data_IF_646670056385
#
_entry.id   IF_646670056385
#
_cell.length_a   1.000
_cell.length_b   1.000
_cell.length_c   1.000
_cell.angle_alpha   90.00
_cell.angle_beta   90.00
_cell.angle_gamma   90.00
#
_symmetry.space_group_name_H-M   'P 1'
#
loop_
_entity.id
_entity.type
_entity.pdbx_description
1 polymer ?
#
# COMPACT_ATOMS: atom_id res chain seq x y z
N UNK A 1 -16.12 12.58 -3.61
CA UNK A 1 -16.13 11.55 -4.99
C UNK A 1 -14.75 11.59 -4.98
N UNK A 2 -14.17 9.86 -5.34
CA UNK A 2 -12.93 9.79 -5.99
C UNK A 2 -11.64 10.76 -6.21
N UNK A 3 -12.04 11.35 -7.32
CA UNK A 3 -11.33 12.76 -7.64
C UNK A 3 -11.68 13.79 -6.90
N UNK A 4 -11.13 13.80 -5.42
CA UNK A 4 -10.48 14.44 -4.47
C UNK A 4 -9.79 13.77 -3.47
N UNK A 5 -9.08 12.82 -3.72
CA UNK A 5 -8.57 11.57 -2.91
C UNK A 5 -7.53 12.10 -3.93
N UNK A 6 -6.01 12.66 -2.95
CA UNK A 6 -4.90 12.76 -3.80
C UNK A 6 -3.69 11.61 -3.52
N UNK A 7 -3.89 10.91 -2.37
CA UNK A 7 -3.54 9.68 -2.17
C UNK A 7 -4.55 8.61 -1.48
N UNK A 8 -3.99 6.86 -1.83
CA UNK A 8 -4.82 5.90 -1.47
C UNK A 8 -3.66 4.66 -0.84
N UNK A 9 -3.07 4.73 0.31
CA UNK A 9 -2.15 3.79 0.33
C UNK A 9 -2.71 2.72 0.61
N UNK A 10 -2.69 1.21 0.31
CA UNK A 10 -3.49 -0.10 0.51
C UNK A 10 -2.11 -0.61 1.47
N UNK A 11 -1.86 -1.60 2.63
CA UNK A 11 -1.55 -2.25 3.67
C UNK A 11 -2.10 -3.04 3.42
N UNK A 12 -1.12 -4.54 3.21
CA UNK A 12 -1.91 -5.88 3.23
C UNK A 12 -0.65 -6.50 3.34
N UNK A 13 -1.57 -7.92 4.67
CA UNK A 13 -0.65 -8.80 5.04
C UNK A 13 -0.77 -10.12 3.71
N UNK A 14 -0.83 -9.61 2.96
CA UNK A 14 -0.60 -10.74 1.55
C UNK A 14 0.56 -10.76 0.43
N UNK A 15 0.46 -11.12 -0.35
CA UNK A 15 1.31 -11.19 -1.22
C UNK A 15 0.95 -10.18 -2.38
N UNK A 16 1.57 -9.51 -3.11
CA UNK A 16 1.74 -7.83 -3.85
C UNK A 16 0.40 -7.96 -4.72
N UNK A 17 0.93 -9.59 -5.29
CA UNK A 17 0.06 -9.98 -6.48
C UNK A 17 -1.43 -10.57 -6.09
N UNK A 18 -2.25 -9.94 -6.55
CA UNK A 18 -3.86 -10.28 -6.74
C UNK A 18 -4.70 -9.99 -5.50
N UNK A 19 -4.07 -9.36 -4.53
CA UNK A 19 -4.11 -8.94 -3.33
C UNK A 19 -5.23 -7.74 -3.15
N UNK A 20 -5.63 -6.82 -1.93
CA UNK A 20 -6.38 -6.17 -1.61
C UNK A 20 -6.27 -4.81 -2.66
N UNK A 21 -4.45 -4.58 -2.81
CA UNK A 21 -3.96 -3.59 -3.81
C UNK A 21 -5.43 -3.75 -5.39
N UNK A 22 -4.82 -4.63 -5.70
CA UNK A 22 -5.39 -5.09 -7.01
C UNK A 22 -6.63 -4.81 -7.36
N UNK A 23 -7.51 -5.50 -5.85
CA UNK A 23 -9.36 -5.27 -6.06
C UNK A 23 -9.08 -4.01 -5.98
N UNK A 24 -8.45 -2.62 -5.10
CA UNK A 24 -8.74 -1.30 -5.33
C UNK A 24 -8.28 -1.19 -6.33
N UNK A 25 -7.22 -1.31 -7.15
CA UNK A 25 -7.09 -0.78 -8.52
C UNK A 25 -8.41 -0.99 -9.74
N UNK A 26 -9.00 -2.21 -9.59
CA UNK A 26 -9.50 -2.49 -10.25
C UNK A 26 -11.05 -1.84 -10.12
N UNK A 27 -11.29 -1.53 -8.84
CA UNK A 27 -12.53 -0.68 -8.32
C UNK A 27 -12.07 0.15 -8.77
N UNK A 28 -11.15 1.16 -8.70
CA UNK A 28 -10.96 2.84 -9.02
C UNK A 28 -10.74 2.76 -10.86
N UNK A 29 -10.55 2.18 -11.35
CA UNK A 29 -10.79 1.73 -12.77
C UNK A 29 -11.88 2.03 -13.32
N UNK A 30 -13.05 1.38 -12.76
CA UNK A 30 -14.36 1.52 -13.13
C UNK A 30 -14.58 2.67 -12.51
N UNK A 31 -13.71 3.54 -12.36
CA UNK A 31 -14.87 5.26 -11.66
C UNK A 31 -14.45 6.35 -12.59
N UNK A 32 -13.66 5.95 -13.49
CA UNK A 32 -12.97 7.08 -14.69
C UNK A 32 -11.59 7.60 -14.10
N UNK A 33 -11.28 8.98 -14.43
CA UNK A 33 -10.39 9.55 -13.57
C UNK A 33 -9.64 9.41 -12.50
N UNK A 34 -8.85 8.39 -12.33
CA UNK A 34 -7.84 8.55 -11.27
C UNK A 34 -6.68 9.49 -10.95
N UNK A 35 -7.34 11.02 -10.10
CA UNK A 35 -6.16 12.18 -9.82
C UNK A 35 -5.05 12.00 -9.21
N UNK A 36 -5.09 11.03 -7.74
CA UNK A 36 -4.44 10.53 -6.96
C UNK A 36 -3.58 9.54 -7.72
N UNK A 37 -1.96 9.16 -6.53
CA UNK A 37 -1.60 8.32 -6.43
C UNK A 37 -1.97 6.74 -5.32
N UNK A 38 -1.73 5.54 -5.94
CA UNK A 38 -2.34 4.73 -5.46
C UNK A 38 -0.36 3.80 -4.84
N UNK A 39 -0.34 3.72 -3.66
CA UNK A 39 0.45 3.00 -3.12
C UNK A 39 0.26 1.55 -2.89
N UNK A 40 0.95 0.44 -2.71
CA UNK A 40 0.86 -0.43 -2.35
C UNK A 40 1.76 -0.94 -1.50
N UNK A 41 1.93 -1.57 0.28
CA UNK A 41 2.77 -1.92 0.96
C UNK A 41 2.00 -3.48 1.18
N UNK A 42 2.85 -4.38 0.44
CA UNK A 42 2.64 -5.61 0.98
C UNK A 42 3.49 -6.59 0.85
N UNK A 43 3.55 -7.90 0.92
CA UNK A 43 4.48 -8.79 0.64
C UNK A 43 4.89 -9.18 -0.52
N UNK A 44 6.41 -8.93 -0.67
CA UNK A 44 7.11 -8.71 -2.04
C UNK A 44 7.85 -10.11 -2.46
N UNK A 45 8.39 -10.62 -1.38
CA UNK A 45 9.21 -11.98 -1.30
C UNK A 45 8.52 -13.11 -0.37
N UNK A 46 9.56 -14.15 -0.21
CA UNK A 46 9.00 -15.19 0.72
C UNK A 46 9.69 -14.83 2.19
N UNK A 47 8.80 -15.27 2.81
CA UNK A 47 9.04 -14.78 4.56
C UNK A 47 9.80 -15.84 4.78
N UNK A 48 10.94 -15.33 5.83
CA UNK A 48 11.84 -16.24 6.53
C UNK A 48 10.88 -16.81 8.17
N UNK A 49 11.64 -17.43 9.20
CA UNK A 49 11.17 -17.64 10.49
C UNK A 49 11.33 -16.22 10.83
N UNK A 50 10.38 -15.47 11.65
CA UNK A 50 10.51 -14.63 12.81
C UNK A 50 9.10 -14.76 13.20
N UNK A 51 9.11 -13.76 14.12
CA UNK A 51 8.10 -13.33 15.35
C UNK A 51 6.95 -12.56 13.60
N UNK A 52 5.52 -12.31 14.13
CA UNK A 52 4.79 -11.78 13.94
C UNK A 52 5.27 -10.29 13.59
N UNK A 53 5.92 -9.01 14.17
CA UNK A 53 6.26 -8.16 14.39
C UNK A 53 7.49 -8.06 13.47
N UNK A 54 8.40 -8.72 13.26
CA UNK A 54 9.65 -8.89 12.78
C UNK A 54 9.40 -9.39 11.71
N UNK A 55 8.48 -10.22 11.03
CA UNK A 55 7.91 -10.30 9.55
C UNK A 55 6.95 -9.06 8.84
N UNK A 56 6.29 -8.52 9.84
CA UNK A 56 5.86 -7.04 8.96
C UNK A 56 6.96 -5.97 9.07
N UNK A 57 7.41 -5.92 9.67
CA UNK A 57 8.19 -4.91 9.96
C UNK A 57 9.45 -4.96 8.26
N UNK A 58 9.74 -6.45 8.43
CA UNK A 58 10.68 -7.07 7.40
C UNK A 58 9.51 -6.73 5.88
N UNK A 59 9.07 -7.34 6.26
CA UNK A 59 7.56 -6.79 4.56
C UNK A 59 7.18 -5.67 4.49
N UNK A 60 7.62 -4.55 5.51
CA UNK A 60 7.38 -3.48 5.16
C UNK A 60 6.04 -2.46 5.54
N UNK A 61 5.30 -3.62 6.05
CA UNK A 61 3.41 -3.17 6.31
C UNK A 61 3.19 -2.92 7.78
N UNK A 62 4.03 -2.55 8.86
CA UNK A 62 4.02 -1.83 9.89
C UNK A 62 3.84 -0.87 10.04
N UNK A 63 3.88 -0.20 11.24
CA UNK A 63 3.41 1.39 11.65
C UNK A 63 4.23 2.46 10.79
N UNK A 64 6.07 2.11 11.41
CA UNK A 64 6.81 2.60 10.90
C UNK A 64 6.86 3.07 9.73
N UNK A 65 6.66 1.99 8.76
CA UNK A 65 6.87 1.72 6.85
C UNK A 65 5.76 2.45 6.47
N UNK A 66 4.31 2.53 7.13
CA UNK A 66 3.02 3.10 6.68
C UNK A 66 3.42 4.83 7.38
N UNK A 67 4.41 5.37 8.08
CA UNK A 67 4.03 6.52 8.47
C UNK A 67 5.02 7.14 7.37
N UNK A 68 6.55 6.41 7.62
CA UNK A 68 7.40 6.60 6.56
C UNK A 68 6.92 6.98 4.54
N UNK A 69 6.49 6.32 4.76
CA UNK A 69 5.61 5.97 3.31
C UNK A 69 4.60 7.52 2.88
N UNK A 70 3.53 7.72 3.69
CA UNK A 70 3.39 8.86 4.17
C UNK A 70 3.79 9.68 3.83
N UNK A 71 4.74 10.12 4.24
CA UNK A 71 5.26 11.28 4.79
C UNK A 71 6.34 11.27 3.76
N UNK A 72 6.97 10.69 2.85
CA UNK A 72 7.65 10.53 1.64
C UNK A 72 6.52 11.24 0.43
N UNK A 73 5.46 10.62 0.61
CA UNK A 73 4.25 10.54 -0.54
C UNK A 73 4.00 12.30 -0.36
N UNK A 74 3.72 12.57 0.71
CA UNK A 74 3.14 14.06 0.71
C UNK A 74 4.65 14.94 0.56
N UNK A 75 5.69 14.57 0.63
CA UNK A 75 6.63 15.68 0.64
C UNK A 75 6.39 16.97 -0.15
N UNK A 76 6.39 17.97 -0.41
CA UNK A 76 6.44 19.01 -1.72
C UNK A 76 7.37 18.99 -2.66
N UNK A 77 7.32 18.54 -3.87
CA UNK A 77 8.42 19.06 -4.98
C UNK A 77 9.30 20.16 -5.37
#
# INVERSE_FOLDING_TARGET
PPDDIGLILVVEDHRIEGGLGDAVLGALAGTGTLTGRVIKLAVTDMPGSGTPEELRAWARIDADAVVETVREALRPG
#
